data_IF_711671915789
#
_entry.id   IF_711671915789
#
_cell.length_a   1.000
_cell.length_b   1.000
_cell.length_c   1.000
_cell.angle_alpha   90.00
_cell.angle_beta   90.00
_cell.angle_gamma   90.00
#
_symmetry.space_group_name_H-M   'P 1'
#
loop_
_entity.id
_entity.type
_entity.pdbx_description
1 polymer ?
#
# COMPACT_ATOMS: atom_id res chain seq x y z
N UNK A 1 2.61 -29.23 29.47
CA UNK A 1 0.94 -28.18 29.37
C UNK A 1 2.14 -27.22 29.90
N UNK A 2 3.00 -25.87 28.70
CA UNK A 2 3.75 -25.00 29.27
C UNK A 2 3.39 -24.19 30.18
N UNK A 3 3.45 -24.59 31.33
CA UNK A 3 3.33 -23.54 32.80
C UNK A 3 3.41 -21.70 32.78
N UNK A 4 4.30 -21.39 31.40
CA UNK A 4 4.61 -20.14 31.12
C UNK A 4 4.58 -19.58 30.35
N UNK A 5 3.76 -19.79 29.24
CA UNK A 5 3.06 -19.31 28.05
C UNK A 5 3.70 -17.59 28.33
N UNK A 6 3.33 -16.95 28.98
CA UNK A 6 3.45 -15.73 28.99
C UNK A 6 5.11 -15.43 28.83
N UNK A 7 5.49 -15.70 29.68
CA UNK A 7 7.22 -15.77 29.34
C UNK A 7 7.79 -15.92 27.95
N UNK A 8 7.54 -16.80 27.46
CA UNK A 8 7.96 -17.81 26.31
C UNK A 8 7.39 -16.70 24.95
N UNK A 9 6.48 -15.82 25.17
CA UNK A 9 5.64 -15.06 24.06
C UNK A 9 6.55 -14.27 23.68
N UNK A 10 7.83 -14.06 23.75
CA UNK A 10 8.64 -13.12 23.20
C UNK A 10 9.81 -13.84 22.42
N UNK A 11 10.35 -14.45 21.05
CA UNK A 11 11.48 -14.95 20.41
C UNK A 11 10.63 -16.86 20.21
N UNK A 12 9.15 -16.64 20.41
CA UNK A 12 8.96 -18.12 19.70
C UNK A 12 9.44 -17.82 17.93
N UNK A 13 9.43 -19.11 17.64
CA UNK A 13 9.45 -19.40 16.02
C UNK A 13 8.23 -18.52 15.12
N UNK A 14 8.26 -17.89 14.19
CA UNK A 14 7.37 -17.34 13.02
C UNK A 14 6.27 -18.15 13.00
N UNK A 15 6.76 -19.75 13.06
CA UNK A 15 6.20 -20.58 11.44
C UNK A 15 6.10 -21.62 12.60
N UNK A 16 4.85 -22.49 12.89
CA UNK A 16 4.66 -23.81 13.45
C UNK A 16 4.24 -24.27 11.91
N UNK A 17 4.84 -25.41 11.61
CA UNK A 17 4.92 -26.60 10.50
C UNK A 17 4.35 -27.68 10.95
N UNK A 18 3.08 -28.34 10.50
CA UNK A 18 2.68 -29.53 11.09
C UNK A 18 2.10 -30.64 9.45
N UNK A 19 3.31 -31.67 9.42
CA UNK A 19 3.06 -32.13 8.76
C UNK A 19 2.25 -33.66 9.09
N UNK A 20 1.95 -34.80 8.30
CA UNK A 20 0.93 -35.72 8.93
C UNK A 20 2.26 -36.56 9.86
N UNK A 21 3.56 -36.57 10.18
CA UNK A 21 4.44 -37.43 11.14
C UNK A 21 4.93 -36.09 12.06
N UNK A 22 5.08 -35.28 11.50
CA UNK A 22 6.50 -34.01 12.27
C UNK A 22 5.63 -32.89 12.51
N UNK A 23 6.12 -32.32 13.99
CA UNK A 23 6.17 -30.65 14.37
C UNK A 23 7.77 -30.41 14.13
N UNK A 24 7.39 -29.00 13.40
CA UNK A 24 8.47 -28.45 13.23
C UNK A 24 8.45 -26.90 13.71
N UNK A 25 9.13 -26.00 13.70
CA UNK A 25 9.29 -24.65 14.24
C UNK A 25 10.45 -24.05 12.89
N UNK A 26 10.06 -23.09 12.53
CA UNK A 26 10.32 -22.31 11.44
C UNK A 26 10.91 -20.52 11.76
N UNK A 27 12.38 -20.02 12.27
CA UNK A 27 12.29 -19.13 12.11
C UNK A 27 12.60 -17.92 10.79
N UNK A 28 11.92 -16.95 10.70
CA UNK A 28 12.04 -16.51 9.07
C UNK A 28 13.18 -15.15 9.54
N UNK A 29 14.21 -14.97 8.71
CA UNK A 29 14.94 -13.75 8.75
C UNK A 29 15.03 -13.44 7.28
N UNK A 30 15.44 -12.07 7.02
CA UNK A 30 15.11 -10.94 6.08
C UNK A 30 16.75 -10.96 5.89
N UNK A 31 17.24 -10.65 4.63
CA UNK A 31 18.74 -10.32 4.76
C UNK A 31 19.26 -9.04 5.49
N UNK A 32 20.13 -9.89 6.29
CA UNK A 32 20.78 -8.81 6.93
C UNK A 32 19.95 -9.04 8.11
N UNK A 33 19.35 -9.92 9.09
CA UNK A 33 18.52 -9.72 9.91
C UNK A 33 19.48 -10.92 10.87
N UNK A 34 19.58 -10.80 12.40
CA UNK A 34 20.02 -11.46 13.47
C UNK A 34 19.35 -11.67 14.31
N UNK A 35 19.50 -12.81 14.49
CA UNK A 35 18.76 -13.68 16.01
C UNK A 35 18.84 -13.30 16.93
N UNK A 36 18.09 -12.82 17.66
CA UNK A 36 17.91 -11.60 18.96
C UNK A 36 18.38 -13.03 20.08
N UNK A 37 18.60 -12.50 21.28
CA UNK A 37 19.02 -13.27 22.34
C UNK A 37 18.07 -13.89 22.96
N UNK A 38 16.49 -13.22 23.03
CA UNK A 38 15.34 -14.21 23.30
C UNK A 38 15.16 -15.27 22.36
N UNK A 39 15.35 -15.10 21.12
CA UNK A 39 14.86 -16.13 19.99
C UNK A 39 15.61 -17.31 20.01
N UNK A 40 17.14 -17.18 20.24
CA UNK A 40 18.05 -17.74 20.26
C UNK A 40 18.07 -18.82 21.67
N UNK A 41 18.03 -18.55 22.64
CA UNK A 41 17.06 -18.96 23.92
C UNK A 41 15.75 -19.85 23.63
N UNK A 42 14.64 -19.72 23.00
CA UNK A 42 13.86 -19.77 23.35
C UNK A 42 13.72 -21.25 21.77
N UNK A 43 14.82 -21.19 21.05
CA UNK A 43 15.05 -21.75 19.70
C UNK A 43 15.42 -22.73 21.08
N UNK A 44 16.67 -23.01 21.21
CA UNK A 44 17.30 -23.95 22.23
C UNK A 44 16.45 -24.41 23.34
N UNK A 45 15.70 -24.12 24.24
CA UNK A 45 14.57 -24.73 24.90
C UNK A 45 13.69 -25.60 23.94
N UNK A 46 13.42 -25.43 22.25
CA UNK A 46 12.53 -26.35 21.58
C UNK A 46 13.21 -27.16 21.31
N UNK A 47 14.38 -27.46 20.85
CA UNK A 47 15.86 -28.39 20.71
C UNK A 47 15.85 -29.24 21.69
N UNK A 48 16.09 -28.58 22.79
CA UNK A 48 16.08 -29.34 23.98
C UNK A 48 14.40 -30.16 24.50
N UNK A 49 13.61 -29.84 24.28
CA UNK A 49 12.33 -30.50 23.79
C UNK A 49 12.20 -31.40 23.12
N UNK A 50 12.98 -31.37 22.28
CA UNK A 50 12.70 -32.37 21.20
C UNK A 50 12.35 -31.90 20.06
N UNK A 51 11.76 -30.94 19.67
CA UNK A 51 11.46 -30.06 18.35
C UNK A 51 12.43 -29.76 17.71
N UNK A 52 11.61 -29.92 16.46
CA UNK A 52 13.24 -29.52 15.10
C UNK A 52 12.65 -28.18 15.24
N UNK A 53 13.73 -27.00 15.02
CA UNK A 53 13.52 -25.65 14.56
C UNK A 53 14.79 -25.40 13.65
N UNK A 54 14.41 -24.86 12.54
CA UNK A 54 14.89 -24.09 11.46
C UNK A 54 15.27 -22.82 11.49
N UNK A 55 15.98 -22.77 10.78
CA UNK A 55 16.15 -21.01 10.50
C UNK A 55 16.16 -21.19 9.02
N UNK A 56 15.23 -19.90 8.53
CA UNK A 56 14.88 -20.19 6.97
C UNK A 56 15.42 -18.63 6.94
N UNK A 57 16.46 -18.16 6.19
CA UNK A 57 16.56 -16.83 5.31
C UNK A 57 15.68 -16.75 4.05
N UNK A 58 14.74 -15.75 4.00
CA UNK A 58 13.93 -15.21 2.98
C UNK A 58 15.05 -14.24 2.04
N UNK A 59 15.37 -14.16 0.85
CA UNK A 59 15.96 -13.64 0.00
C UNK A 59 14.96 -12.87 -0.62
N UNK A 60 14.85 -11.59 -0.69
CA UNK A 60 13.80 -10.88 -1.54
C UNK A 60 14.05 -10.73 -3.04
N UNK A 61 13.42 -11.83 -3.96
CA UNK A 61 13.75 -11.47 -5.41
C UNK A 61 13.02 -10.42 -5.68
N UNK A 62 13.81 -8.86 -6.04
CA UNK A 62 13.31 -8.00 -7.26
C UNK A 62 12.90 -8.84 -8.68
N UNK A 63 11.35 -9.00 -8.81
CA UNK A 63 10.84 -9.01 -10.28
C UNK A 63 11.25 -7.86 -11.08
N UNK A 64 11.92 -7.46 -11.75
CA UNK A 64 12.12 -6.53 -12.84
C UNK A 64 11.02 -5.94 -13.38
N UNK A 65 10.25 -7.25 -13.68
CA UNK A 65 8.80 -7.53 -14.47
C UNK A 65 7.86 -7.25 -13.98
N UNK A 66 7.60 -7.40 -11.82
CA UNK A 66 6.43 -6.79 -11.12
C UNK A 66 5.86 -5.56 -11.80
N UNK A 67 4.57 -5.85 -11.83
CA UNK A 67 3.70 -4.54 -12.29
C UNK A 67 3.85 -3.43 -11.20
N UNK A 68 3.89 -2.40 -11.24
CA UNK A 68 3.51 -1.32 -10.27
C UNK A 68 2.33 -0.42 -10.65
N UNK A 69 1.24 -0.21 -10.02
CA UNK A 69 0.10 0.59 -10.19
C UNK A 69 0.30 2.14 -9.60
N UNK A 70 1.05 2.93 -9.88
CA UNK A 70 0.87 4.70 -9.39
C UNK A 70 -0.77 5.21 -9.89
N UNK A 71 -0.89 5.07 -8.29
CA UNK A 71 -2.60 5.62 -7.87
C UNK A 71 -2.46 6.86 -7.06
N UNK A 72 -3.36 7.59 -7.63
CA UNK A 72 -4.09 9.58 -6.97
C UNK A 72 -5.47 8.59 -7.02
N UNK A 73 -5.80 10.05 -5.93
CA UNK A 73 -7.26 10.12 -6.02
C UNK A 73 -7.60 11.49 -4.92
N UNK A 74 -8.83 12.06 -5.69
CA UNK A 74 -8.99 13.44 -4.93
C UNK A 74 -10.42 12.91 -4.63
N UNK A 75 -10.94 13.80 -3.28
CA UNK A 75 -11.79 13.36 -2.41
C UNK A 75 -12.76 14.53 -1.90
N UNK A 76 -13.95 14.15 -1.77
CA UNK A 76 -14.60 15.26 -1.24
C UNK A 76 -14.15 15.38 0.58
N UNK A 77 -13.10 14.67 0.91
CA UNK A 77 -12.82 15.37 2.10
C UNK A 77 -11.67 14.23 2.62
N UNK A 78 -10.75 14.27 4.23
CA UNK A 78 -10.00 13.51 4.25
C UNK A 78 -10.07 12.23 4.97
N UNK A 79 -11.27 11.43 5.41
CA UNK A 79 -11.38 10.59 6.04
C UNK A 79 -12.50 9.73 5.08
N UNK A 80 -12.18 8.99 5.01
CA UNK A 80 -12.98 7.62 3.82
C UNK A 80 -14.00 7.02 4.71
N UNK A 81 -14.37 6.86 5.73
CA UNK A 81 -15.58 6.37 6.55
C UNK A 81 -16.63 7.34 5.86
N UNK A 82 -16.42 8.98 5.70
CA UNK A 82 -17.59 10.06 6.25
C UNK A 82 -17.28 10.68 4.71
N UNK A 83 -16.36 10.47 3.98
CA UNK A 83 -16.06 10.81 2.29
C UNK A 83 -16.19 10.09 1.33
N UNK A 84 -15.96 10.67 0.19
CA UNK A 84 -16.12 9.81 -1.36
C UNK A 84 -14.92 10.14 -1.94
N UNK A 85 -14.81 9.57 -2.82
CA UNK A 85 -13.52 9.56 -4.16
C UNK A 85 -14.59 10.80 -5.01
N UNK A 86 -13.68 11.49 -5.65
CA UNK A 86 -14.04 12.45 -6.87
C UNK A 86 -13.19 12.58 -8.04
N UNK A 87 -11.82 12.03 -8.28
CA UNK A 87 -11.68 11.88 -9.50
C UNK A 87 -10.46 10.45 -9.05
N UNK A 88 -10.42 9.36 -9.66
CA UNK A 88 -9.26 8.39 -9.64
C UNK A 88 -8.41 8.66 -10.92
N UNK A 89 -6.88 8.60 -10.84
CA UNK A 89 -5.86 8.30 -11.63
C UNK A 89 -4.84 7.39 -11.37
N UNK A 90 -4.79 6.41 -12.32
CA UNK A 90 -3.74 5.66 -12.32
C UNK A 90 -2.49 5.20 -13.97
N UNK A 91 -1.35 5.44 -13.06
CA UNK A 91 -0.23 4.85 -14.38
C UNK A 91 0.31 3.26 -13.66
N UNK A 92 0.10 2.35 -14.64
CA UNK A 92 0.57 1.34 -14.82
C UNK A 92 2.13 1.36 -15.21
N UNK A 93 3.10 0.76 -14.59
CA UNK A 93 4.64 0.67 -14.49
C UNK A 93 5.18 -0.80 -14.96
N UNK A 94 5.38 -1.15 -15.75
CA UNK A 94 6.42 -2.88 -16.27
C UNK A 94 8.05 -2.42 -16.07
N UNK A 95 9.07 -2.90 -15.67
CA UNK A 95 10.44 -2.85 -15.85
C UNK A 95 11.19 -1.58 -15.79
N UNK A 96 10.01 -0.44 -15.21
CA UNK A 96 10.29 1.14 -14.91
C UNK A 96 9.35 1.89 -16.18
N UNK A 97 8.80 1.56 -17.10
CA UNK A 97 8.18 1.63 -18.38
C UNK A 97 6.59 2.22 -17.97
N UNK A 98 6.29 3.16 -18.53
CA UNK A 98 4.86 3.00 -18.50
C UNK A 98 3.94 2.47 -19.53
N UNK A 99 2.98 1.39 -19.25
CA UNK A 99 2.90 0.48 -20.08
C UNK A 99 1.69 0.76 -20.17
N UNK A 100 0.80 1.42 -19.52
CA UNK A 100 -0.80 2.06 -19.64
C UNK A 100 -1.19 3.14 -18.57
N UNK A 101 -2.29 4.40 -19.02
CA UNK A 101 -2.77 5.01 -17.90
C UNK A 101 -4.16 4.25 -17.56
N UNK A 102 -5.31 5.33 -16.92
CA UNK A 102 -6.31 5.50 -16.90
C UNK A 102 -6.71 6.42 -15.79
N UNK A 103 -7.76 7.22 -16.12
CA UNK A 103 -8.44 8.47 -15.21
C UNK A 103 -10.03 8.43 -15.45
N UNK A 104 -10.54 8.97 -14.07
CA UNK A 104 -11.93 9.01 -14.25
C UNK A 104 -12.40 10.12 -13.38
N UNK A 105 -13.06 10.90 -13.44
CA UNK A 105 -13.91 11.33 -12.53
C UNK A 105 -15.11 10.66 -12.19
N UNK A 106 -15.28 10.88 -10.73
CA UNK A 106 -16.08 9.89 -10.54
C UNK A 106 -17.30 10.99 -9.58
N UNK A 107 -18.19 10.59 -9.68
CA UNK A 107 -19.83 11.03 -9.17
C UNK A 107 -20.18 10.92 -7.54
N UNK A 108 -19.26 11.30 -6.42
CA UNK A 108 -19.52 11.11 -5.58
C UNK A 108 -20.74 10.99 -4.25
N UNK A 109 -21.55 11.06 -5.42
CA UNK A 109 -22.93 11.03 -5.02
C UNK A 109 -23.41 11.96 -3.44
N UNK A 110 -22.74 13.08 -3.61
CA UNK A 110 -23.02 14.15 -2.57
C UNK A 110 -22.38 15.58 -3.00
N UNK A 111 -22.68 16.37 -2.38
CA UNK A 111 -21.99 17.98 -2.29
C UNK A 111 -20.29 18.00 -2.03
N UNK A 112 -19.96 18.74 -3.06
CA UNK A 112 -18.51 19.05 -2.65
C UNK A 112 -17.93 19.93 -1.97
N UNK A 113 -17.59 19.97 -0.33
CA UNK A 113 -17.22 21.43 -0.11
C UNK A 113 -16.73 22.36 -0.64
N UNK A 114 -17.00 23.62 -0.54
CA UNK A 114 -16.08 24.55 -1.62
C UNK A 114 -14.32 24.61 -1.49
N UNK A 115 -14.17 24.57 -0.30
CA UNK A 115 -12.90 24.38 0.32
C UNK A 115 -12.21 23.05 -0.77
N UNK A 116 -12.71 21.90 -0.98
CA UNK A 116 -12.05 20.69 -1.62
C UNK A 116 -12.49 21.20 -3.17
N UNK A 117 -13.30 22.05 -3.54
CA UNK A 117 -13.27 22.67 -4.91
C UNK A 117 -12.25 23.59 -5.30
N UNK A 118 -12.38 24.56 -4.38
CA UNK A 118 -10.61 25.60 -4.48
C UNK A 118 -9.39 24.77 -4.35
N UNK A 119 -9.14 23.36 -3.51
CA UNK A 119 -8.06 22.84 -3.50
C UNK A 119 -8.09 21.91 -5.08
N UNK A 120 -8.71 21.66 -5.37
CA UNK A 120 -8.90 20.26 -6.52
C UNK A 120 -9.33 20.57 -7.89
N UNK A 121 -10.21 21.77 -8.01
CA UNK A 121 -10.43 22.26 -9.26
C UNK A 121 -11.68 21.71 -9.30
N UNK A 122 -12.24 20.60 -8.67
CA UNK A 122 -13.32 19.58 -9.02
C UNK A 122 -14.45 20.27 -8.04
N UNK A 123 -15.47 20.53 -8.94
CA UNK A 123 -16.88 21.15 -8.47
C UNK A 123 -17.75 20.10 -8.56
N UNK A 124 -19.38 19.96 -8.44
CA UNK A 124 -20.47 19.17 -8.80
C UNK A 124 -20.70 18.91 -9.95
N UNK A 125 -20.60 20.17 -10.91
CA UNK A 125 -20.97 20.32 -11.88
C UNK A 125 -20.31 19.48 -12.69
N UNK A 126 -18.90 19.40 -12.32
CA UNK A 126 -18.13 18.45 -13.59
C UNK A 126 -18.31 17.42 -13.11
N UNK A 127 -18.37 16.70 -11.51
CA UNK A 127 -19.05 15.40 -11.25
C UNK A 127 -20.29 14.45 -11.67
N UNK A 128 -21.48 15.42 -11.79
CA UNK A 128 -22.99 15.06 -11.73
C UNK A 128 -23.03 14.30 -13.08
N UNK A 129 -21.89 14.55 -14.34
CA UNK A 129 -22.43 13.54 -14.89
C UNK A 129 -21.39 12.30 -14.84
N UNK A 130 -20.72 12.44 -14.51
CA UNK A 130 -19.20 11.20 -14.03
C UNK A 130 -20.14 9.98 -13.70
N UNK A 131 -19.55 8.96 -14.31
CA UNK A 131 -19.78 7.72 -13.31
C UNK A 131 -19.57 7.31 -11.70
N UNK A 132 -20.84 6.96 -11.15
CA UNK A 132 -20.09 6.56 -9.94
C UNK A 132 -19.06 5.70 -9.46
N UNK A 133 -18.93 5.50 -8.64
CA UNK A 133 -17.74 4.48 -8.33
C UNK A 133 -18.19 3.23 -8.65
N UNK A 134 -19.34 2.22 -8.28
CA UNK A 134 -19.61 0.81 -8.58
C UNK A 134 -19.30 1.12 -9.79
N UNK A 135 -19.77 1.77 -11.26
CA UNK A 135 -19.86 1.90 -12.65
C UNK A 135 -18.11 1.26 -12.92
N UNK A 136 -17.36 2.44 -12.41
CA UNK A 136 -15.93 2.12 -12.47
C UNK A 136 -15.13 1.04 -11.57
N UNK A 137 -15.70 0.40 -10.91
CA UNK A 137 -14.92 -0.73 -9.88
C UNK A 137 -14.27 -1.82 -10.15
N UNK A 138 -14.98 -2.63 -11.29
CA UNK A 138 -14.30 -3.26 -12.33
C UNK A 138 -13.28 -2.72 -13.34
N UNK A 139 -13.03 -1.58 -13.55
CA UNK A 139 -11.68 -1.27 -14.48
C UNK A 139 -10.68 -0.90 -13.36
N UNK A 140 -10.84 -0.38 -12.11
CA UNK A 140 -9.91 -0.68 -10.81
C UNK A 140 -9.34 -1.39 -10.80
N UNK A 141 -10.62 -2.40 -10.75
CA UNK A 141 -9.85 -3.73 -10.03
C UNK A 141 -9.29 -4.65 -10.87
N UNK A 142 -9.56 -4.75 -12.43
CA UNK A 142 -8.72 -5.03 -13.11
C UNK A 142 -7.49 -4.83 -13.51
N UNK A 143 -7.22 -2.93 -13.71
CA UNK A 143 -6.01 -2.57 -13.63
C UNK A 143 -5.33 -2.75 -12.60
N UNK A 144 -5.58 -2.65 -11.47
CA UNK A 144 -4.84 -2.87 -10.47
C UNK A 144 -4.16 -4.67 -10.24
N UNK A 145 -4.86 -5.38 -10.93
CA UNK A 145 -4.90 -6.72 -10.76
C UNK A 145 -3.32 -7.20 -10.71
N UNK A 146 -2.92 -7.81 -9.98
CA UNK A 146 -1.70 -8.77 -10.07
C UNK A 146 -0.16 -7.56 -9.82
N UNK A 147 -0.79 -6.28 -9.31
CA UNK A 147 -0.18 -5.56 -9.77
C UNK A 147 0.13 -4.68 -7.63
N UNK A 148 1.68 -4.45 -7.69
CA UNK A 148 1.55 -3.54 -6.69
C UNK A 148 1.30 -2.46 -6.06
N UNK A 149 0.34 -1.98 -5.54
CA UNK A 149 -0.17 -0.64 -5.50
C UNK A 149 0.78 0.73 -4.51
N UNK A 150 1.17 1.66 -5.73
CA UNK A 150 1.60 2.60 -5.46
C UNK A 150 1.24 3.94 -5.07
N UNK A 151 1.41 4.67 -4.32
CA UNK A 151 0.98 5.43 -3.91
C UNK A 151 1.73 7.00 -3.04
N UNK A 152 1.70 8.12 -2.93
CA UNK A 152 2.27 9.04 -2.19
C UNK A 152 1.46 9.07 -1.32
N UNK A 153 1.66 9.09 0.48
CA UNK A 153 0.83 8.68 1.24
C UNK A 153 -0.19 7.54 1.39
N UNK A 154 0.35 6.36 0.85
CA UNK A 154 -0.17 4.85 0.08
C UNK A 154 -1.69 4.32 1.24
N UNK A 155 -1.74 5.18 2.46
CA UNK A 155 -2.74 5.15 3.17
C UNK A 155 -3.99 5.66 2.82
N UNK A 156 -3.95 6.84 2.94
CA UNK A 156 -4.83 7.51 2.31
C UNK A 156 -5.30 6.83 0.75
N UNK A 157 -5.30 6.96 -0.43
CA UNK A 157 -5.55 6.56 -0.95
C UNK A 157 -6.09 5.24 -1.35
N UNK A 158 -4.92 4.35 -0.73
CA UNK A 158 -5.69 3.11 -0.52
C UNK A 158 -6.74 2.93 0.29
N UNK A 159 -7.08 3.30 1.34
CA UNK A 159 -7.77 3.61 2.47
C UNK A 159 -8.88 3.70 1.69
N UNK A 160 -9.49 5.08 0.98
CA UNK A 160 -10.01 5.57 0.42
C UNK A 160 -10.62 4.17 -1.08
N UNK A 161 -9.54 3.57 -1.75
CA UNK A 161 -10.30 2.48 -2.74
C UNK A 161 -10.74 1.27 -1.78
N UNK A 162 -10.39 0.98 -0.67
CA UNK A 162 -11.20 -0.01 -0.02
C UNK A 162 -11.64 0.47 0.83
N UNK A 163 -12.44 1.51 0.54
CA UNK A 163 -13.91 1.75 1.77
C UNK A 163 -14.67 1.71 0.71
N UNK A 164 -14.19 2.50 -0.73
CA UNK A 164 -15.54 1.83 -1.56
C UNK A 164 -15.76 0.78 -2.25
N UNK A 165 -14.64 0.28 -2.57
CA UNK A 165 -15.05 -1.59 -2.53
C UNK A 165 -15.90 -1.88 -1.37
N UNK A 166 -15.38 -1.91 -0.11
CA UNK A 166 -16.04 -2.06 1.26
C UNK A 166 -17.72 -1.77 0.86
N UNK A 167 -18.05 -0.79 0.52
CA UNK A 167 -19.79 -0.38 0.61
C UNK A 167 -20.22 -0.69 -0.92
N UNK A 168 -19.69 -1.44 -1.49
CA UNK A 168 -19.97 -2.92 -2.64
C UNK A 168 -20.16 -3.84 -2.27
N UNK A 169 -19.92 -4.27 -0.77
CA UNK A 169 -19.54 -5.40 -0.19
C UNK A 169 -18.55 -6.67 -0.88
N UNK A 170 -17.45 -5.32 -1.64
CA UNK A 170 -16.63 -6.36 -2.10
C UNK A 170 -15.35 -5.74 -1.79
N UNK A 171 -14.30 -7.02 -1.60
CA UNK A 171 -13.16 -6.72 -1.04
C UNK A 171 -11.74 -6.70 -1.70
N UNK A 172 -11.13 -5.71 -1.37
CA UNK A 172 -10.01 -5.08 -2.36
C UNK A 172 -8.41 -4.96 -1.49
N UNK A 173 -7.41 -5.72 -1.65
CA UNK A 173 -6.67 -6.29 -1.63
C UNK A 173 -5.17 -5.80 -2.56
N UNK A 174 -4.18 -5.60 -1.68
CA UNK A 174 -3.20 -5.22 -3.13
C UNK A 174 -1.83 -5.48 -2.35
N UNK A 175 -0.83 -5.67 -2.48
CA UNK A 175 0.11 -5.19 -2.19
C UNK A 175 0.51 -3.44 -2.21
N UNK A 176 1.23 -3.00 -1.41
CA UNK A 176 1.03 -1.92 -0.91
C UNK A 176 2.81 -1.30 -1.05
N UNK A 177 2.96 -0.01 -1.62
CA UNK A 177 3.82 1.09 -1.59
C UNK A 177 3.88 2.05 -1.21
N UNK A 178 4.50 2.85 -0.60
CA UNK A 178 4.82 4.19 -0.03
C UNK A 178 5.28 4.85 -0.46
N UNK A 179 5.63 5.91 -1.12
CA UNK A 179 6.48 6.60 -2.03
C UNK A 179 7.04 7.45 -0.99
N UNK A 180 6.13 8.28 -0.15
CA UNK A 180 6.69 9.32 0.69
C UNK A 180 7.49 8.39 2.43
N UNK A 181 7.21 7.44 2.36
CA UNK A 181 7.59 6.61 3.12
C UNK A 181 9.74 5.95 3.10
N UNK A 182 9.40 5.60 1.39
CA UNK A 182 10.88 5.50 0.91
C UNK A 182 11.44 7.17 0.48
N UNK A 183 11.08 7.83 0.19
CA UNK A 183 11.70 9.31 0.43
C UNK A 183 12.30 9.87 1.63
N UNK A 184 11.90 9.28 2.92
CA UNK A 184 12.42 10.12 4.02
C UNK A 184 13.62 9.20 4.23
N UNK A 185 13.25 7.42 4.30
CA UNK A 185 14.39 6.45 4.07
C UNK A 185 15.42 7.03 3.25
N UNK A 186 15.45 7.22 2.04
CA UNK A 186 16.35 7.25 1.10
C UNK A 186 17.29 8.70 1.13
N UNK A 187 16.57 9.41 1.37
CA UNK A 187 17.17 11.27 1.56
C UNK A 187 16.56 11.69 3.06
N UNK A 188 16.87 11.19 3.68
CA UNK A 188 16.36 11.81 5.48
C UNK A 188 17.16 13.74 5.56
N UNK A 189 16.54 14.20 5.92
CA UNK A 189 16.79 15.28 6.61
C UNK A 189 16.39 16.67 5.48
N UNK A 190 15.39 16.02 4.57
CA UNK A 190 14.50 17.41 4.15
C UNK A 190 13.12 17.77 4.64
N UNK A 191 13.62 19.07 4.48
CA UNK A 191 12.49 20.32 5.01
C UNK A 191 10.85 19.34 5.00
N UNK A 192 10.23 18.94 3.88
CA UNK A 192 9.16 18.10 3.67
C UNK A 192 9.38 16.97 2.73
N UNK A 193 8.47 16.36 2.79
CA UNK A 193 8.25 15.06 2.20
C UNK A 193 6.66 14.66 1.33
N UNK A 194 6.48 16.09 1.27
CA UNK A 194 4.90 16.21 0.73
C UNK A 194 5.20 16.05 -0.84
N UNK A 195 4.22 15.66 -1.92
CA UNK A 195 4.29 15.24 -3.21
C UNK A 195 5.10 17.02 -4.33
N UNK A 196 4.48 17.74 -3.90
CA UNK A 196 4.93 19.04 -4.44
C UNK A 196 6.37 19.47 -3.93
N UNK A 197 6.65 19.35 -2.83
CA UNK A 197 8.02 19.67 -2.44
C UNK A 197 9.18 18.59 -2.26
N UNK A 198 8.92 17.53 -3.17
CA UNK A 198 9.89 16.51 -3.48
C UNK A 198 10.15 16.63 -4.39
N UNK A 199 8.85 17.27 -5.87
CA UNK A 199 8.68 17.24 -7.28
C UNK A 199 9.64 18.56 -7.61
N UNK A 200 9.44 19.75 -6.48
CA UNK A 200 10.51 20.61 -6.71
C UNK A 200 11.58 20.99 -6.31
N UNK A 201 12.21 19.67 -5.38
CA UNK A 201 13.34 19.14 -4.81
C UNK A 201 14.46 18.30 -6.06
N UNK A 202 13.42 17.51 -6.66
CA UNK A 202 14.57 16.38 -7.68
C UNK A 202 13.82 16.94 -8.98
N UNK A 203 13.61 18.22 -9.35
CA UNK A 203 13.09 18.82 -10.77
C UNK A 203 12.23 17.86 -11.37
N UNK A 204 11.49 17.19 -10.10
CA UNK A 204 10.02 16.89 -11.31
C UNK A 204 8.82 17.24 -11.80
N UNK A 205 8.41 17.44 -12.99
CA UNK A 205 7.42 18.40 -13.56
C UNK A 205 6.19 18.10 -12.90
N UNK A 206 5.66 18.67 -12.22
CA UNK A 206 4.07 18.65 -11.25
C UNK A 206 3.56 19.42 -11.97
N UNK A 207 2.50 18.85 -13.17
CA UNK A 207 1.71 19.63 -13.59
C UNK A 207 0.38 19.98 -12.51
N UNK A 208 -0.66 20.82 -12.94
CA UNK A 208 -2.30 20.74 -12.40
C UNK A 208 -2.15 20.09 -10.40
N UNK A 209 -1.22 19.89 -9.83
CA UNK A 209 -1.24 19.70 -8.43
C UNK A 209 -2.75 19.76 -8.15
N UNK A 210 -2.89 18.36 -7.41
CA UNK A 210 -4.33 18.02 -7.13
C UNK A 210 -5.45 17.74 -8.12
N UNK A 211 -4.57 16.92 -9.29
CA UNK A 211 -5.56 16.31 -10.50
C UNK A 211 -4.68 15.22 -10.29
N UNK A 212 -5.53 14.23 -10.00
CA UNK A 212 -4.77 12.73 -9.69
C UNK A 212 -3.96 11.84 -10.68
N UNK A 213 -4.20 12.37 -11.67
CA UNK A 213 -3.34 11.55 -13.30
C UNK A 213 -1.96 12.46 -13.15
N UNK A 214 -2.32 13.82 -12.48
CA UNK A 214 -0.90 14.64 -12.73
C UNK A 214 -0.19 13.87 -11.71
N UNK A 215 -0.87 14.28 -10.33
CA UNK A 215 0.12 13.57 -9.14
C UNK A 215 0.50 12.22 -9.06
N UNK A 216 0.08 11.32 -9.52
CA UNK A 216 0.28 9.70 -10.50
C UNK A 216 1.47 9.93 -11.05
N UNK A 217 1.61 10.78 -11.76
CA UNK A 217 2.61 10.69 -13.01
C UNK A 217 3.85 11.70 -11.92
N UNK A 218 3.78 12.25 -11.25
CA UNK A 218 4.69 13.10 -10.39
C UNK A 218 5.31 11.73 -9.58
N UNK A 219 4.53 10.83 -9.26
CA UNK A 219 5.15 10.01 -8.12
C UNK A 219 5.63 8.40 -8.36
N UNK A 220 5.64 8.43 -9.63
CA UNK A 220 5.57 7.65 -10.76
C UNK A 220 7.27 7.43 -11.11
#
# INVERSE_FOLDING_TARGET
>A
MCKDYASLRDGFPDILVVDNSSLRFEEIKAPGDQLRRNQLITIQRLRQCGFEVGITQVNWYHDPMQPYVVVDIETTGGQSAYHRITEVGMIKLIGGEEVARWQSLINPQRHIPSRITQLTGISDDMVAGAPVFAEVAEDIEAFTKDSVFVAHNVNFDYGFIKQEFARLELDFKRPKFCTCARMRKAFPGLKSYGLGALSAHFDIRLQNHHRALDDAQAAA
#
